data_IF_321128758842
#
_entry.id   IF_321128758842
#
_cell.length_a   1.000
_cell.length_b   1.000
_cell.length_c   1.000
_cell.angle_alpha   90.00
_cell.angle_beta   90.00
_cell.angle_gamma   90.00
#
_symmetry.space_group_name_H-M   'P 1'
#
loop_
_entity.id
_entity.type
_entity.pdbx_description
1 polymer ?
#
# COMPACT_ATOMS: atom_id res chain seq x y z
N UNK A 1 -11.45 6.12 -29.05
CA UNK A 1 -12.33 7.12 -27.83
C UNK A 1 -12.69 5.70 -26.54
N UNK A 2 -12.07 6.64 -25.40
CA UNK A 2 -11.94 5.41 -24.43
C UNK A 2 -12.91 5.93 -23.62
N UNK A 3 -14.17 4.85 -23.67
CA UNK A 3 -15.15 4.98 -22.79
C UNK A 3 -14.99 4.53 -21.30
N UNK A 4 -14.54 5.13 -20.15
CA UNK A 4 -14.24 4.51 -18.93
C UNK A 4 -15.73 5.00 -18.34
N UNK A 5 -16.38 3.43 -17.84
CA UNK A 5 -17.28 4.07 -16.80
C UNK A 5 -16.68 4.91 -15.07
N UNK A 6 -17.32 5.88 -15.05
CA UNK A 6 -17.18 6.45 -14.02
C UNK A 6 -17.79 6.19 -12.35
N UNK A 7 -18.50 5.26 -12.84
CA UNK A 7 -18.41 4.08 -11.34
C UNK A 7 -17.05 3.37 -10.86
N UNK A 8 -16.51 3.41 -11.74
CA UNK A 8 -15.26 2.16 -11.30
C UNK A 8 -14.32 3.30 -11.30
N UNK A 9 -14.16 4.95 -11.07
CA UNK A 9 -13.58 5.98 -10.67
C UNK A 9 -14.20 6.27 -9.45
N UNK A 10 -15.26 6.31 -9.01
CA UNK A 10 -15.96 6.73 -7.93
C UNK A 10 -15.54 6.01 -6.85
N UNK A 11 -14.48 6.62 -5.54
CA UNK A 11 -13.98 6.63 -4.70
C UNK A 11 -15.00 5.92 -3.76
N UNK A 12 -14.57 4.59 -2.82
CA UNK A 12 -16.16 4.66 -1.81
C UNK A 12 -16.63 5.81 -1.11
N UNK A 13 -18.11 5.76 -1.12
CA UNK A 13 -18.62 7.18 -0.65
C UNK A 13 -18.05 7.09 0.69
N UNK A 14 -18.30 5.89 1.63
CA UNK A 14 -17.57 5.70 2.11
C UNK A 14 -16.48 4.92 3.07
N UNK A 15 -15.59 4.96 4.04
CA UNK A 15 -14.56 4.24 4.53
C UNK A 15 -15.51 3.61 5.58
N UNK A 16 -15.11 2.55 6.04
CA UNK A 16 -15.00 1.72 7.57
C UNK A 16 -14.23 2.47 8.58
N UNK A 17 -14.13 2.76 9.69
CA UNK A 17 -13.06 3.06 10.62
C UNK A 17 -13.28 2.62 11.47
N UNK A 18 -12.73 1.77 12.26
CA UNK A 18 -12.45 1.38 13.91
C UNK A 18 -11.10 1.91 14.56
N UNK A 19 -11.20 1.76 16.37
CA UNK A 19 -10.24 2.41 17.07
C UNK A 19 -10.18 1.68 18.15
N UNK A 20 -8.70 1.29 18.13
CA UNK A 20 -8.79 0.53 19.52
C UNK A 20 -7.69 1.17 20.25
N UNK A 21 -7.85 1.12 21.76
CA UNK A 21 -6.62 1.91 22.28
C UNK A 21 -5.63 1.30 23.23
N UNK A 22 -4.50 1.84 22.53
CA UNK A 22 -3.31 0.86 23.53
C UNK A 22 -2.73 1.44 24.87
N UNK A 23 -2.86 2.70 25.16
CA UNK A 23 -2.07 3.04 26.25
C UNK A 23 -2.25 4.14 26.33
N UNK A 24 -2.82 4.57 27.60
CA UNK A 24 -3.21 6.31 28.37
C UNK A 24 -4.38 6.44 27.17
N UNK A 25 -3.81 7.75 26.73
CA UNK A 25 -4.17 8.42 25.31
C UNK A 25 -3.99 8.39 23.90
N UNK A 26 -3.47 7.24 23.93
CA UNK A 26 -2.73 6.68 22.55
C UNK A 26 -3.60 5.76 22.01
N UNK A 27 -4.32 5.24 20.59
CA UNK A 27 -5.08 4.72 20.43
C UNK A 27 -4.55 4.54 18.53
N UNK A 28 -4.85 3.33 18.44
CA UNK A 28 -4.51 2.81 16.61
C UNK A 28 -5.56 2.99 15.77
N UNK A 29 -5.99 3.79 15.16
CA UNK A 29 -7.66 3.49 14.29
C UNK A 29 -6.84 3.12 13.19
N UNK A 30 -7.88 2.22 12.44
CA UNK A 30 -7.78 1.37 11.73
C UNK A 30 -8.74 1.58 10.15
N UNK A 31 -8.84 1.94 9.54
CA UNK A 31 -9.54 2.69 8.22
C UNK A 31 -9.23 1.78 6.82
N UNK A 32 -10.65 0.44 6.43
CA UNK A 32 -10.42 -0.13 5.51
C UNK A 32 -11.13 0.97 4.18
N UNK A 33 -10.60 0.72 3.11
CA UNK A 33 -10.82 0.99 1.54
C UNK A 33 -11.27 0.17 0.89
N UNK A 34 -12.22 0.24 0.77
CA UNK A 34 -12.94 -1.24 -0.22
C UNK A 34 -11.98 -1.28 -1.56
N UNK A 35 -10.96 -2.08 -2.18
CA UNK A 35 -11.17 -2.55 -3.27
C UNK A 35 -9.48 -1.56 -3.47
N UNK A 36 -8.72 -0.67 -2.05
CA UNK A 36 -7.93 -0.11 -2.05
C UNK A 36 -6.69 -0.77 -1.09
N UNK A 37 -7.18 -0.64 0.00
CA UNK A 37 -6.68 -1.91 1.48
C UNK A 37 -7.12 -0.97 2.48
N UNK A 38 -5.75 -0.18 2.84
CA UNK A 38 -6.03 0.13 4.74
C UNK A 38 -5.67 1.82 4.96
N UNK A 39 -5.95 2.04 5.47
CA UNK A 39 -5.02 3.09 6.47
C UNK A 39 -5.18 2.92 7.76
N UNK A 40 -3.77 2.78 8.39
CA UNK A 40 -3.42 2.67 10.04
C UNK A 40 -2.79 4.03 10.63
N UNK A 41 -3.80 4.38 11.37
CA UNK A 41 -3.18 5.87 12.09
C UNK A 41 -3.33 5.60 13.70
N UNK A 42 -1.76 6.65 13.65
CA UNK A 42 -1.90 6.37 15.26
C UNK A 42 -2.44 7.94 16.05
N UNK A 43 -3.13 7.79 16.60
CA UNK A 43 -4.00 9.13 17.58
C UNK A 43 -3.10 9.05 19.25
N UNK A 44 -2.80 10.19 18.99
CA UNK A 44 -3.08 10.67 20.75
C UNK A 44 -3.41 11.96 21.21
N UNK A 45 -4.56 12.01 21.91
CA UNK A 45 -5.24 13.25 22.69
C UNK A 45 -6.15 12.89 21.48
N UNK A 46 -6.70 12.45 20.72
CA UNK A 46 -7.45 12.59 19.72
C UNK A 46 -7.27 13.29 18.00
N UNK A 47 -5.58 13.49 18.38
CA UNK A 47 -5.05 14.17 16.88
C UNK A 47 -4.07 13.13 16.14
N UNK A 48 -4.35 12.95 15.26
CA UNK A 48 -3.72 12.07 14.22
C UNK A 48 -2.48 12.44 14.07
N UNK A 49 -1.01 11.45 14.67
CA UNK A 49 0.09 11.42 15.19
C UNK A 49 0.70 10.88 13.49
N UNK A 50 0.39 9.96 13.22
CA UNK A 50 0.99 9.61 12.28
C UNK A 50 -0.34 8.82 11.39
N UNK A 51 -0.08 8.78 10.16
CA UNK A 51 -0.44 8.13 9.34
C UNK A 51 -0.48 7.48 8.20
N UNK A 52 -0.82 5.83 8.33
CA UNK A 52 0.31 5.10 6.95
C UNK A 52 -0.73 4.27 5.88
N UNK A 53 -0.46 4.28 5.02
CA UNK A 53 -0.80 4.23 3.91
C UNK A 53 -1.00 2.56 2.99
N UNK A 54 -1.51 1.60 3.17
CA UNK A 54 -1.32 0.20 2.38
C UNK A 54 -2.06 -0.32 1.81
N UNK A 55 -1.39 -0.65 0.32
CA UNK A 55 -2.28 -1.02 -0.10
C UNK A 55 -2.44 -2.42 -0.60
N UNK A 56 -3.23 -3.19 -0.73
CA UNK A 56 -3.31 -4.38 -0.33
C UNK A 56 -4.51 -4.89 -0.70
N UNK A 57 -5.07 -6.52 -1.58
CA UNK A 57 -5.65 -6.79 -1.67
C UNK A 57 -6.83 -7.53 -0.38
N UNK A 58 -6.08 -7.85 0.98
CA UNK A 58 -6.65 -8.32 2.25
C UNK A 58 -7.70 -7.73 1.98
N UNK A 59 -8.65 -8.40 2.42
CA UNK A 59 -10.14 -7.60 3.40
C UNK A 59 -9.88 -8.26 4.62
N UNK A 60 -10.92 -7.56 5.35
CA UNK A 60 -11.40 -8.04 6.78
C UNK A 60 -11.65 -9.75 7.06
N UNK A 61 -12.46 -10.21 5.96
CA UNK A 61 -12.73 -11.96 5.90
C UNK A 61 -11.86 -12.58 5.21
N UNK A 62 -10.69 -11.91 4.54
CA UNK A 62 -10.15 -13.22 4.09
C UNK A 62 -8.16 -12.52 4.06
N UNK A 63 -7.82 -12.86 5.43
CA UNK A 63 -6.29 -12.88 5.65
C UNK A 63 -5.51 -13.65 5.27
N UNK A 64 -4.47 -13.66 3.93
CA UNK A 64 -3.72 -14.23 3.97
C UNK A 64 -1.81 -13.90 4.07
N UNK A 65 -1.97 -14.96 4.55
CA UNK A 65 -0.44 -14.84 5.92
C UNK A 65 0.67 -14.08 4.95
N UNK A 66 0.66 -13.85 3.61
CA UNK A 66 1.61 -13.67 2.35
C UNK A 66 1.80 -11.55 3.01
N UNK A 67 0.70 -11.56 2.59
CA UNK A 67 0.08 -9.87 2.77
C UNK A 67 -0.08 -9.61 3.92
N UNK A 68 -0.04 -10.27 5.51
CA UNK A 68 -0.17 -9.63 6.19
C UNK A 68 1.17 -9.18 7.21
N UNK A 69 1.98 -9.76 6.43
CA UNK A 69 3.60 -9.27 6.89
C UNK A 69 4.05 -7.67 7.31
N UNK A 70 3.62 -6.56 6.05
CA UNK A 70 3.40 -5.19 5.60
C UNK A 70 2.67 -4.57 7.11
N UNK A 71 1.63 -5.06 7.31
CA UNK A 71 0.63 -4.89 8.50
C UNK A 71 0.83 -4.78 9.53
N UNK A 72 1.81 -6.15 10.06
CA UNK A 72 1.88 -6.28 11.08
C UNK A 72 3.32 -5.35 11.21
N UNK A 73 4.70 -5.48 10.58
CA UNK A 73 5.89 -4.25 10.35
C UNK A 73 5.24 -2.83 10.61
N UNK A 74 3.92 -2.23 10.01
CA UNK A 74 3.55 -1.28 10.16
C UNK A 74 2.88 -1.01 12.35
N UNK A 75 2.09 -1.51 12.46
CA UNK A 75 1.62 -1.92 13.46
C UNK A 75 2.84 -1.93 14.82
N UNK A 76 4.01 -2.65 14.19
CA UNK A 76 5.26 -2.94 15.30
C UNK A 76 5.79 -1.09 15.04
N UNK A 77 5.56 -0.86 14.78
CA UNK A 77 6.52 0.43 14.58
C UNK A 77 5.63 1.04 15.32
N UNK A 78 3.97 1.38 15.08
CA UNK A 78 3.73 2.30 15.98
C UNK A 78 3.65 1.97 17.37
N UNK A 79 3.76 1.02 17.61
CA UNK A 79 3.93 0.34 18.90
C UNK A 79 5.05 0.63 19.65
N UNK A 80 6.52 0.15 18.78
CA UNK A 80 7.54 0.94 19.28
C UNK A 80 7.64 2.65 19.44
N UNK A 81 6.73 3.26 18.51
CA UNK A 81 6.67 4.67 19.27
C UNK A 81 5.81 5.06 20.17
N UNK A 82 4.74 4.44 20.50
CA UNK A 82 3.67 4.37 21.61
C UNK A 82 4.65 4.15 23.18
N UNK A 83 5.38 2.97 22.97
CA UNK A 83 6.40 2.38 24.26
C UNK A 83 7.56 3.62 24.13
N UNK A 84 7.92 3.97 23.07
CA UNK A 84 9.51 4.79 23.46
C UNK A 84 9.71 5.53 24.56
N UNK A 85 8.83 6.04 25.07
CA UNK A 85 9.04 6.96 26.23
C UNK A 85 7.63 6.56 27.69
N UNK A 86 7.29 5.15 27.20
CA UNK A 86 6.32 4.71 28.26
C UNK A 86 6.75 4.21 29.28
N UNK A 87 6.49 4.17 30.34
CA UNK A 87 7.32 3.39 31.68
C UNK A 87 5.90 2.24 31.75
N UNK A 88 6.17 1.59 30.92
CA UNK A 88 5.27 0.51 31.13
C UNK A 88 6.36 -1.11 30.88
N UNK A 89 5.94 -2.19 32.24
CA UNK A 89 6.36 -2.94 31.78
C UNK A 89 6.69 -3.95 30.93
N UNK A 90 6.78 -5.06 30.16
CA UNK A 90 7.27 -5.61 28.92
C UNK A 90 6.08 -6.36 28.41
N UNK A 91 5.90 -6.90 30.02
CA UNK A 91 4.51 -8.23 30.03
C UNK A 91 3.12 -7.04 29.90
N UNK A 92 2.94 -6.38 29.88
CA UNK A 92 2.23 -5.04 29.89
C UNK A 92 1.46 -4.78 28.42
N UNK A 93 2.86 -4.52 27.62
CA UNK A 93 2.65 -4.40 26.04
C UNK A 93 2.05 -5.31 25.31
N UNK A 94 0.91 -4.49 24.53
CA UNK A 94 0.49 -5.27 23.79
C UNK A 94 1.31 -6.25 22.46
N UNK A 95 1.37 -6.95 22.00
CA UNK A 95 1.81 -7.26 20.74
C UNK A 95 1.24 -7.25 19.04
N UNK A 96 1.74 -6.88 18.88
CA UNK A 96 1.60 -6.52 16.93
C UNK A 96 0.97 -7.23 16.66
N UNK A 97 1.01 -8.60 16.56
CA UNK A 97 -0.07 -10.11 16.29
C UNK A 97 -1.84 -9.92 16.67
N UNK A 98 -1.81 -9.52 17.84
CA UNK A 98 -2.88 -9.48 18.81
C UNK A 98 -3.43 -8.39 18.09
N UNK A 99 -2.75 -6.86 18.88
CA UNK A 99 -3.48 -5.64 18.03
C UNK A 99 -4.03 -5.46 16.49
N UNK A 100 -3.26 -6.63 15.36
CA UNK A 100 -3.47 -6.63 14.05
C UNK A 100 -4.98 -7.57 14.04
N UNK A 101 -4.47 -8.87 14.94
CA UNK A 101 -5.96 -9.50 14.82
C UNK A 101 -7.25 -8.66 15.64
N UNK A 102 -7.35 -8.37 16.45
CA UNK A 102 -8.16 -7.16 17.23
C UNK A 102 -8.61 -5.97 16.32
N UNK A 103 -8.07 -5.37 15.29
CA UNK A 103 -8.44 -4.55 14.71
C UNK A 103 -9.22 -5.36 13.37
N UNK A 104 -8.91 -6.41 12.64
CA UNK A 104 -9.85 -7.03 11.84
C UNK A 104 -11.21 -7.34 12.47
N UNK A 105 -11.13 -8.27 13.55
CA UNK A 105 -12.02 -8.64 14.05
C UNK A 105 -13.01 -7.53 14.48
N UNK A 106 -12.95 -6.71 15.44
CA UNK A 106 -13.53 -5.51 15.34
C UNK A 106 -14.39 -4.70 14.10
N UNK A 107 -13.17 -5.03 13.07
CA UNK A 107 -13.75 -4.73 11.74
C UNK A 107 -14.86 -5.40 10.82
N UNK A 108 -15.57 -6.32 11.55
CA UNK A 108 -15.84 -7.52 10.88
C UNK A 108 -16.92 -7.86 11.62
N UNK A 109 -17.09 -7.43 13.18
CA UNK A 109 -18.33 -7.63 14.08
C UNK A 109 -19.22 -6.58 13.42
N UNK A 110 -19.19 -5.48 13.36
CA UNK A 110 -19.81 -4.26 12.37
C UNK A 110 -20.56 -3.11 13.03
N UNK A 111 -20.44 -3.39 14.88
CA UNK A 111 -21.02 -3.20 16.08
C UNK A 111 -20.45 -1.67 17.01
N UNK A 112 -18.82 -1.74 16.45
CA UNK A 112 -18.10 -0.91 16.65
C UNK A 112 -17.87 -0.14 15.44
N UNK A 113 -17.97 -0.34 14.24
CA UNK A 113 -17.03 0.52 12.90
C UNK A 113 -18.09 1.78 12.76
N UNK A 114 -17.39 3.41 12.53
CA UNK A 114 -17.56 4.16 12.41
C UNK A 114 -17.28 4.32 10.71
N UNK A 115 -18.49 4.76 10.06
CA UNK A 115 -18.65 5.37 9.01
C UNK A 115 -18.11 6.69 8.06
N UNK A 116 -17.17 6.56 7.78
CA UNK A 116 -16.33 8.13 7.57
C UNK A 116 -16.66 8.72 6.36
N UNK A 117 -16.73 9.52 5.35
CA UNK A 117 -17.13 10.09 4.33
C UNK A 117 -16.68 11.42 4.11
N UNK A 118 -16.44 11.92 3.24
CA UNK A 118 -16.03 13.32 2.85
C UNK A 118 -17.32 14.35 3.72
N UNK A 119 -18.06 14.14 3.64
CA UNK A 119 -19.18 14.99 4.39
C UNK A 119 -18.80 15.26 5.99
N UNK A 120 -18.30 14.43 6.57
CA UNK A 120 -18.57 14.03 7.89
C UNK A 120 -16.86 13.95 8.70
N UNK A 121 -15.73 13.78 7.77
CA UNK A 121 -14.47 13.54 8.43
C UNK A 121 -13.25 14.14 7.28
N UNK A 122 -12.73 15.04 8.18
CA UNK A 122 -11.33 15.21 7.26
C UNK A 122 -10.10 14.69 6.87
N UNK A 123 -10.25 13.40 7.88
CA UNK A 123 -9.22 11.86 7.40
C UNK A 123 -10.10 11.47 6.64
N UNK A 124 -11.27 10.99 5.99
CA UNK A 124 -11.69 10.56 4.20
C UNK A 124 -10.38 11.22 3.51
N UNK A 125 -10.43 12.76 3.30
CA UNK A 125 -10.00 13.43 2.30
C UNK A 125 -8.29 13.16 2.33
N UNK A 126 -7.75 13.27 3.57
CA UNK A 126 -6.38 13.03 3.51
C UNK A 126 -5.78 11.71 3.27
N UNK A 127 -6.95 10.98 3.25
CA UNK A 127 -6.82 9.11 3.28
C UNK A 127 -6.73 9.24 1.56
N UNK A 128 -7.93 9.48 0.89
CA UNK A 128 -8.29 9.23 0.09
C UNK A 128 -6.89 10.54 -1.54
N UNK A 129 -6.97 11.38 -0.96
CA UNK A 129 -5.31 11.99 -1.54
C UNK A 129 -3.92 11.56 -1.52
N UNK A 130 -4.06 10.80 -0.29
CA UNK A 130 -2.79 9.80 0.23
C UNK A 130 -2.77 8.95 -0.65
N UNK A 131 -4.09 8.05 -1.17
CA UNK A 131 -3.58 7.18 -2.29
C UNK A 131 -4.14 7.14 -3.73
N UNK A 132 -4.19 8.19 -3.60
CA UNK A 132 -4.31 8.88 -5.30
C UNK A 132 -2.98 9.30 -5.62
N UNK A 133 -1.95 9.65 -4.31
CA UNK A 133 -0.61 10.33 -5.08
C UNK A 133 0.11 8.90 -4.95
N UNK A 134 0.03 7.66 -3.62
CA UNK A 134 0.66 6.81 -3.80
C UNK A 134 0.07 5.83 -5.55
N UNK A 135 -0.63 5.88 -5.97
CA UNK A 135 -1.39 5.43 -7.31
C UNK A 135 -0.46 5.71 -8.47
N UNK A 136 -0.22 7.19 -8.27
CA UNK A 136 0.79 8.34 -9.20
C UNK A 136 1.65 7.65 -8.88
N UNK A 137 2.37 7.51 -7.81
CA UNK A 137 4.14 6.96 -7.39
C UNK A 137 4.23 5.68 -8.07
N UNK A 138 3.42 4.92 -7.37
CA UNK A 138 2.90 3.64 -8.38
C UNK A 138 3.52 3.48 -9.52
N UNK A 139 2.50 4.41 -10.56
CA UNK A 139 2.63 4.31 -11.78
C UNK A 139 4.00 5.00 -12.75
N UNK A 140 4.57 6.08 -11.99
CA UNK A 140 5.64 6.39 -12.48
C UNK A 140 6.80 5.48 -11.89
N UNK A 141 7.18 4.54 -11.30
CA UNK A 141 7.92 3.63 -11.19
C UNK A 141 7.97 2.37 -11.81
N UNK A 142 6.70 2.40 -12.50
CA UNK A 142 6.64 1.31 -13.71
C UNK A 142 6.65 1.59 -14.60
N UNK A 143 6.25 2.67 -15.09
CA UNK A 143 7.00 3.42 -16.65
C UNK A 143 7.99 3.62 -16.51
N UNK A 144 8.87 4.25 -15.54
CA UNK A 144 10.25 3.97 -15.61
C UNK A 144 11.42 2.64 -15.85
N UNK A 145 10.39 1.82 -15.18
CA UNK A 145 11.01 0.50 -15.27
C UNK A 145 10.39 -0.19 -16.65
N UNK A 146 9.67 0.33 -17.34
CA UNK A 146 9.54 -0.48 -18.85
C UNK A 146 10.35 0.83 -19.58
N UNK A 147 10.68 1.70 -19.51
CA UNK A 147 11.32 2.31 -20.18
C UNK A 147 12.85 1.82 -20.22
N UNK A 148 13.66 1.31 -18.80
CA UNK A 148 14.34 0.67 -19.04
C UNK A 148 14.75 -1.06 -19.79
N UNK A 149 13.90 -1.48 -19.61
CA UNK A 149 13.50 -2.59 -19.95
C UNK A 149 13.69 -2.48 -21.35
N UNK A 150 12.67 -1.38 -22.65
CA UNK A 150 12.15 -1.22 -23.89
C UNK A 150 13.89 -0.51 -24.23
N UNK A 151 14.38 0.00 -23.52
CA UNK A 151 15.82 0.66 -23.76
C UNK A 151 17.36 -0.48 -23.71
N UNK A 152 16.79 -1.52 -23.12
CA UNK A 152 17.62 -2.46 -23.11
C UNK A 152 17.10 -3.76 -24.41
N UNK A 153 15.88 -3.37 -24.21
CA UNK A 153 15.63 -4.36 -25.75
C UNK A 153 16.22 -4.25 -26.86
N UNK A 154 15.60 -2.59 -27.16
CA UNK A 154 16.28 -1.81 -28.26
C UNK A 154 17.53 -2.13 -28.46
N UNK A 155 18.72 -1.83 -27.50
CA UNK A 155 19.85 -2.08 -27.40
C UNK A 155 20.51 -3.43 -27.59
N UNK A 156 19.87 -4.83 -27.26
CA UNK A 156 19.77 -5.99 -27.75
C UNK A 156 19.75 -6.49 -29.29
N UNK A 157 18.14 -5.76 -30.33
CA UNK A 157 18.45 -5.67 -30.91
C UNK A 157 19.12 -5.19 -32.13
N UNK A 158 19.84 -4.01 -31.86
CA UNK A 158 20.69 -3.58 -32.74
C UNK A 158 21.85 -4.11 -32.71
N UNK A 159 22.38 -4.61 -31.38
CA UNK A 159 23.49 -5.62 -31.42
C UNK A 159 23.38 -6.61 -31.98
N UNK A 160 22.42 -7.06 -31.81
CA UNK A 160 21.77 -8.76 -33.34
C UNK A 160 21.86 -8.34 -34.64
N UNK A 161 21.66 -7.29 -34.65
CA UNK A 161 21.31 -6.70 -36.05
C UNK A 161 22.90 -6.29 -36.78
N UNK A 162 24.13 -5.62 -35.86
CA UNK A 162 24.59 -5.71 -36.40
C UNK A 162 25.90 -6.98 -36.19
N UNK A 163 25.48 -7.94 -35.41
CA UNK A 163 26.05 -9.53 -35.50
C UNK A 163 25.70 -9.90 -36.81
N UNK A 164 24.49 -10.08 -37.10
CA UNK A 164 23.54 -10.60 -38.67
C UNK A 164 24.41 -10.00 -39.28
N UNK A 165 24.55 -8.80 -40.11
CA UNK A 165 25.38 -8.03 -40.59
C UNK A 165 27.23 -8.55 -40.88
N UNK A 166 27.28 -8.15 -39.77
CA UNK A 166 28.94 -8.95 -39.86
C UNK A 166 28.88 -10.04 -40.19
N UNK A 167 29.03 -11.34 -39.80
CA UNK A 167 28.11 -12.83 -40.37
C UNK A 167 27.93 -12.46 -41.96
N UNK A 168 27.30 -11.85 -42.46
CA UNK A 168 26.94 -11.93 -44.05
C UNK A 168 27.81 -11.45 -44.70
N UNK A 169 28.92 -10.30 -44.17
CA UNK A 169 29.68 -9.80 -45.15
C UNK A 169 30.76 -10.72 -45.37
N UNK A 170 31.11 -11.26 -43.88
CA UNK A 170 32.12 -13.05 -43.43
C UNK A 170 32.35 -13.80 -44.57
N UNK A 171 30.81 -14.08 -44.48
CA UNK A 171 30.41 -15.30 -45.96
C UNK A 171 30.24 -14.63 -47.07
N UNK A 172 29.93 -13.52 -47.30
CA UNK A 172 30.33 -13.05 -48.80
C UNK A 172 31.77 -12.92 -49.05
N UNK A 173 32.46 -12.88 -48.22
CA UNK A 173 34.39 -13.25 -48.35
C UNK A 173 34.41 -14.15 -48.53
N UNK A 174 34.05 -15.47 -48.22
CA UNK A 174 34.84 -16.61 -48.19
C UNK A 174 34.48 -17.56 -49.27
N UNK A 175 33.20 -16.91 -49.55
CA UNK A 175 32.70 -17.37 -51.17
C UNK A 175 33.96 -17.02 -52.42
N UNK A 176 34.46 -15.70 -52.08
CA UNK A 176 35.00 -14.97 -53.31
C UNK A 176 36.54 -15.20 -53.34
N UNK A 177 36.85 -15.74 -52.29
CA UNK A 177 37.94 -16.17 -52.42
C UNK A 177 38.07 -17.98 -52.91
#
# INVERSE_FOLDING_TARGET
MLVRNLDFLSIPKEFAKVEINIYEDKAIALVYIENKGYSIILKENDINESIFLLKTNLTPHNINEADKEDFINVIKMLLDKVYMNADIKEYEKQHQEHVFLKLMDVLTEESEIEMISEANSKLYTDIEKGFMKLELDIMNNKIDSLNEAIAKVSNDLHTTHQEMEDKDWRNKLNNVL
#
